data_IF_574378336134
#
_entry.id   IF_574378336134
#
_cell.length_a   1.000
_cell.length_b   1.000
_cell.length_c   1.000
_cell.angle_alpha   90.00
_cell.angle_beta   90.00
_cell.angle_gamma   90.00
#
_symmetry.space_group_name_H-M   'P 1'
#
loop_
_entity.id
_entity.type
_entity.pdbx_description
1 polymer ?
#
# COMPACT_ATOMS: atom_id res chain seq x y z
N UNK A 1 22.41 -19.56 -10.99
CA UNK A 1 21.09 -18.94 -10.66
C UNK A 1 21.57 -17.58 -11.28
N UNK A 2 20.81 -16.42 -11.40
CA UNK A 2 20.68 -15.27 -12.04
C UNK A 2 19.89 -14.71 -10.73
N UNK A 3 20.96 -13.84 -10.54
CA UNK A 3 20.38 -12.76 -9.36
C UNK A 3 19.07 -12.04 -9.02
N UNK A 4 17.82 -11.64 -8.47
CA UNK A 4 16.68 -10.61 -9.15
C UNK A 4 17.43 -9.30 -9.03
N UNK A 5 17.17 -8.61 -10.16
CA UNK A 5 17.67 -7.25 -10.26
C UNK A 5 17.14 -6.39 -8.94
N UNK A 6 18.03 -5.41 -8.88
CA UNK A 6 17.88 -4.30 -7.31
C UNK A 6 16.56 -3.80 -7.27
N UNK A 7 15.70 -3.38 -8.31
CA UNK A 7 14.53 -3.05 -8.00
C UNK A 7 13.67 -4.07 -7.55
N UNK A 8 13.33 -5.42 -8.05
CA UNK A 8 12.60 -6.22 -6.97
C UNK A 8 13.16 -6.51 -5.73
N UNK A 9 14.12 -6.39 -5.50
CA UNK A 9 14.84 -6.48 -4.12
C UNK A 9 14.13 -5.36 -3.10
N UNK A 10 14.23 -3.96 -4.00
CA UNK A 10 14.01 -2.70 -2.83
C UNK A 10 12.23 -2.59 -3.12
N UNK A 11 11.88 -3.61 -3.86
CA UNK A 11 9.91 -3.87 -3.85
C UNK A 11 9.87 -4.24 -2.67
N UNK A 12 10.27 -5.88 -2.62
CA UNK A 12 9.88 -6.70 -2.03
C UNK A 12 10.12 -6.08 -0.55
N UNK A 13 11.59 -5.37 -0.30
CA UNK A 13 11.99 -5.16 0.90
C UNK A 13 11.09 -4.18 1.72
N UNK A 14 10.74 -2.91 1.00
CA UNK A 14 9.75 -1.92 0.68
C UNK A 14 8.49 -2.51 1.51
N UNK A 15 8.30 -3.56 0.86
CA UNK A 15 6.93 -3.83 1.15
C UNK A 15 6.75 -4.78 2.31
N UNK A 16 7.86 -5.68 2.68
CA UNK A 16 7.80 -6.04 3.90
C UNK A 16 7.94 -5.54 4.80
N UNK A 17 8.86 -4.28 4.73
CA UNK A 17 9.07 -3.53 5.85
C UNK A 17 8.07 -2.71 6.57
N UNK A 18 6.95 -2.00 5.26
CA UNK A 18 5.98 -1.51 5.45
C UNK A 18 4.62 -2.70 5.87
N UNK A 19 4.30 -4.13 5.44
CA UNK A 19 3.81 -4.57 6.48
C UNK A 19 3.88 -5.34 7.43
N UNK A 20 5.52 -5.36 7.82
CA UNK A 20 6.00 -5.19 9.26
C UNK A 20 5.19 -4.13 10.15
N UNK A 21 5.70 -3.13 9.43
CA UNK A 21 5.82 -1.93 10.32
C UNK A 21 4.01 -1.71 10.69
N UNK A 22 2.88 -2.21 9.63
CA UNK A 22 1.31 -2.13 10.21
C UNK A 22 1.48 -3.15 11.13
N UNK A 23 1.96 -4.31 10.98
CA UNK A 23 1.09 -4.81 12.02
C UNK A 23 1.70 -4.75 13.29
N UNK A 24 2.97 -4.35 13.17
CA UNK A 24 3.56 -4.12 14.87
C UNK A 24 2.60 -3.12 15.27
N UNK A 25 2.10 -1.91 14.36
CA UNK A 25 1.49 -0.30 14.64
C UNK A 25 0.24 -0.77 15.46
N UNK A 26 -0.58 -1.86 14.41
CA UNK A 26 -1.76 -2.58 14.61
C UNK A 26 -1.52 -3.16 16.20
N UNK A 27 -0.51 -3.95 16.64
CA UNK A 27 -0.48 -5.02 17.68
C UNK A 27 -0.31 -3.80 19.16
N UNK A 28 0.49 -2.91 18.67
CA UNK A 28 0.71 -1.80 19.50
C UNK A 28 -0.76 -0.97 20.19
N UNK A 29 -1.45 -0.86 19.01
CA UNK A 29 -2.74 -0.12 19.33
C UNK A 29 -3.75 -0.96 19.79
N UNK A 30 -3.85 -2.52 19.20
CA UNK A 30 -4.77 -3.40 19.77
C UNK A 30 -4.56 -3.75 21.52
N UNK A 31 -3.04 -3.40 21.98
CA UNK A 31 -2.46 -3.65 23.13
C UNK A 31 -3.17 -2.74 23.98
N UNK A 32 -2.89 -1.47 23.25
CA UNK A 32 -3.36 -0.43 24.40
C UNK A 32 -4.54 -0.35 24.53
N UNK A 33 -5.49 -0.71 23.91
CA UNK A 33 -7.38 -0.44 23.55
C UNK A 33 -7.57 -1.44 24.13
N UNK A 34 -6.71 -3.03 24.47
CA UNK A 34 -7.08 -4.03 25.61
C UNK A 34 -6.76 -3.46 26.56
N UNK A 35 -5.62 -3.43 27.18
CA UNK A 35 -5.27 -2.43 28.23
C UNK A 35 -6.49 -1.89 28.93
N UNK A 36 -6.70 -0.24 27.70
CA UNK A 36 -7.35 0.63 27.79
C UNK A 36 -8.93 0.03 28.41
N UNK A 37 -9.63 -1.41 27.86
CA UNK A 37 -10.99 -1.98 28.31
C UNK A 37 -10.94 -2.44 29.50
N UNK A 38 -10.05 -3.10 29.83
CA UNK A 38 -9.64 -4.07 31.00
C UNK A 38 -9.51 -3.15 32.11
N UNK A 39 -8.66 -1.57 31.88
CA UNK A 39 -8.73 -0.47 33.25
C UNK A 39 -9.98 -0.11 33.46
N UNK A 40 -10.78 -0.11 32.55
CA UNK A 40 -11.99 0.94 32.13
C UNK A 40 -12.99 0.04 33.02
N UNK A 41 -13.50 -1.64 32.59
CA UNK A 41 -13.97 -2.81 33.26
C UNK A 41 -13.82 -3.01 34.56
N UNK A 42 -12.73 -2.43 34.94
CA UNK A 42 -12.45 -2.26 36.44
C UNK A 42 -12.17 -0.91 37.03
N UNK A 43 -13.00 0.29 36.48
CA UNK A 43 -13.20 1.05 37.21
C UNK A 43 -14.55 1.56 38.08
N UNK A 44 -15.11 0.73 38.75
CA UNK A 44 -16.50 0.12 39.10
C UNK A 44 -16.62 1.27 40.25
N UNK A 45 -15.44 2.46 41.08
CA UNK A 45 -16.19 3.09 41.65
C UNK A 45 -16.28 4.46 40.92
N UNK A 46 -17.23 5.52 41.95
CA UNK A 46 -17.38 7.23 41.04
C UNK A 46 -17.07 7.85 41.88
N UNK A 47 -16.67 8.75 41.32
CA UNK A 47 -16.17 10.28 41.92
C UNK A 47 -16.93 11.34 41.18
N UNK A 48 -17.15 12.36 41.95
CA UNK A 48 -17.66 13.96 41.11
C UNK A 48 -16.65 14.57 40.78
N UNK A 49 -15.90 14.94 39.81
CA UNK A 49 -15.08 15.52 39.17
C UNK A 49 -15.28 16.99 39.05
N UNK A 50 -14.88 18.20 39.10
CA UNK A 50 -14.62 18.96 38.24
C UNK A 50 -14.35 19.85 36.86
N UNK A 51 -14.93 20.24 36.01
CA UNK A 51 -13.83 20.74 35.07
C UNK A 51 -12.83 22.11 35.60
N UNK A 52 -11.90 21.81 35.71
CA UNK A 52 -10.79 22.88 35.58
C UNK A 52 -10.45 23.59 34.70
N UNK A 53 -10.62 23.52 33.26
CA UNK A 53 -9.70 23.83 32.31
C UNK A 53 -10.72 23.03 30.94
N UNK A 54 -11.20 23.88 30.38
CA UNK A 54 -12.07 23.91 28.27
C UNK A 54 -10.67 24.11 28.30
N UNK A 55 -10.75 23.28 27.14
CA UNK A 55 -10.19 24.00 25.61
C UNK A 55 -8.89 24.02 25.44
N UNK A 56 -7.61 22.96 26.25
CA UNK A 56 -6.15 22.68 26.15
C UNK A 56 -5.18 22.68 24.55
N UNK A 57 -6.33 23.59 23.58
CA UNK A 57 -4.88 22.92 22.28
C UNK A 57 -6.27 22.53 21.43
N UNK A 58 -7.47 21.78 21.16
CA UNK A 58 -8.31 21.29 20.55
C UNK A 58 -9.46 21.18 21.48
N UNK A 59 -10.79 21.77 20.18
CA UNK A 59 -11.91 22.13 21.37
C UNK A 59 -12.32 20.43 21.38
N UNK A 60 -12.02 19.94 22.09
CA UNK A 60 -12.55 17.76 22.26
C UNK A 60 -12.11 17.44 23.70
N UNK A 61 -11.38 18.16 24.14
CA UNK A 61 -10.64 18.04 25.52
C UNK A 61 -11.17 18.77 26.67
N UNK A 62 -11.15 17.96 28.11
CA UNK A 62 -11.41 18.55 29.10
C UNK A 62 -10.52 18.21 30.14
N UNK A 63 -9.80 19.22 31.05
CA UNK A 63 -8.90 18.82 32.25
C UNK A 63 -10.39 18.76 33.44
N UNK A 64 -9.85 17.83 34.11
CA UNK A 64 -11.22 17.56 35.04
C UNK A 64 -10.14 16.97 36.49
N UNK A 65 -10.89 17.68 37.52
CA UNK A 65 -9.65 17.43 38.70
C UNK A 65 -11.35 16.55 39.82
N UNK A 66 -10.47 15.78 40.32
CA UNK A 66 -11.44 14.21 40.52
C UNK A 66 -10.69 14.50 42.51
N UNK A 67 -11.39 13.83 43.25
CA UNK A 67 -10.89 12.96 44.23
C UNK A 67 -11.05 11.71 44.18
N UNK A 68 -9.71 10.70 44.49
CA UNK A 68 -10.61 9.24 44.94
C UNK A 68 -10.78 8.70 46.71
N UNK A 69 -10.94 7.50 46.61
CA UNK A 69 -11.73 7.03 48.32
C UNK A 69 -10.56 7.78 48.81
N UNK A 70 -9.57 7.88 49.12
CA UNK A 70 -8.43 8.53 49.98
C UNK A 70 -8.50 9.31 50.06
N UNK A 71 -9.43 10.50 49.13
CA UNK A 71 -9.16 12.14 49.41
C UNK A 71 -8.11 12.38 48.22
N UNK A 72 -7.47 11.96 47.62
CA UNK A 72 -6.12 12.40 46.93
C UNK A 72 -6.93 12.71 45.62
N UNK A 73 -6.07 14.11 45.44
CA UNK A 73 -6.73 15.03 44.83
C UNK A 73 -6.04 14.37 43.16
N UNK A 74 -6.69 14.34 42.13
CA UNK A 74 -6.04 14.02 40.75
C UNK A 74 -6.83 15.01 39.90
N UNK A 75 -5.83 15.17 38.80
CA UNK A 75 -6.23 16.17 37.29
C UNK A 75 -5.72 15.69 36.53
N UNK A 76 -6.70 15.11 35.47
CA UNK A 76 -6.58 14.24 34.00
C UNK A 76 -7.48 15.03 33.20
N UNK A 77 -7.10 14.58 31.71
CA UNK A 77 -7.36 14.90 30.67
C UNK A 77 -8.34 13.95 29.97
N UNK A 78 -9.82 14.60 29.95
CA UNK A 78 -10.60 13.37 29.32
C UNK A 78 -11.01 14.32 27.99
N UNK A 79 -10.68 13.39 26.80
CA UNK A 79 -10.98 13.86 25.94
C UNK A 79 -12.57 13.63 25.71
N UNK A 80 -13.58 14.06 25.41
CA UNK A 80 -15.14 14.06 25.12
C UNK A 80 -15.40 14.92 23.34
N UNK A 81 -16.73 13.98 23.14
CA UNK A 81 -17.56 15.08 22.26
C UNK A 81 -18.31 16.22 22.64
N UNK A 82 -18.54 16.36 22.95
CA UNK A 82 -19.42 17.22 23.55
C UNK A 82 -19.16 18.38 24.61
N UNK A 83 -18.04 19.02 24.28
CA UNK A 83 -17.22 20.17 25.02
C UNK A 83 -18.29 21.31 25.45
N UNK A 84 -19.35 21.28 24.87
CA UNK A 84 -20.69 22.28 25.41
C UNK A 84 -21.60 22.16 26.17
N UNK A 85 -21.29 20.68 26.36
CA UNK A 85 -21.99 19.86 28.05
C UNK A 85 -20.85 19.95 28.96
N UNK A 86 -19.71 20.10 29.25
CA UNK A 86 -18.87 20.33 29.71
C UNK A 86 -17.66 21.31 30.29
N UNK A 87 -18.43 22.59 30.27
CA UNK A 87 -18.12 23.94 30.22
C UNK A 87 -17.03 23.92 31.49
N UNK A 88 -16.14 24.91 31.64
CA UNK A 88 -15.59 25.19 33.17
C UNK A 88 -16.03 25.38 34.42
N UNK A 89 -15.76 24.32 35.31
CA UNK A 89 -16.71 24.63 36.48
C UNK A 89 -18.35 23.35 37.14
N UNK A 90 -18.44 22.91 35.58
CA UNK A 90 -19.25 21.93 36.13
C UNK A 90 -18.72 20.55 36.08
N UNK A 91 -19.67 19.87 37.06
CA UNK A 91 -19.92 18.66 37.26
C UNK A 91 -19.51 18.06 36.53
N UNK A 92 -18.38 16.85 36.59
CA UNK A 92 -18.22 15.65 35.51
C UNK A 92 -18.19 14.60 36.39
N UNK A 93 -18.74 13.13 35.84
CA UNK A 93 -18.62 12.16 36.67
C UNK A 93 -17.63 11.21 35.73
N UNK A 94 -16.41 10.69 36.87
CA UNK A 94 -15.30 10.28 36.87
C UNK A 94 -15.73 8.52 37.63
N UNK A 95 -15.58 7.56 36.59
CA UNK A 95 -15.05 6.03 36.92
C UNK A 95 -13.73 5.72 37.32
N UNK A 96 -13.63 4.95 38.75
CA UNK A 96 -11.91 4.86 38.90
C UNK A 96 -11.87 3.10 39.21
N UNK A 97 -10.59 2.73 39.04
CA UNK A 97 -10.92 1.75 40.12
C UNK A 97 -9.83 1.69 41.73
N UNK A 98 -10.72 1.92 42.64
CA UNK A 98 -10.45 1.94 43.89
C UNK A 98 -9.20 1.19 44.26
N UNK A 99 -9.06 0.38 43.90
CA UNK A 99 -7.79 -0.80 44.35
C UNK A 99 -6.49 -0.16 43.53
N UNK A 100 -6.68 0.46 42.85
CA UNK A 100 -5.41 0.45 42.20
C UNK A 100 -4.63 1.81 42.68
N UNK A 101 -3.19 1.64 42.58
CA UNK A 101 -2.62 2.56 43.95
C UNK A 101 -2.41 3.82 43.32
N UNK A 102 -2.53 4.18 41.78
CA UNK A 102 -2.63 5.26 41.47
C UNK A 102 -3.86 5.02 40.48
N UNK A 103 -5.31 5.69 40.73
CA UNK A 103 -6.08 5.18 40.30
C UNK A 103 -6.86 6.16 38.91
N UNK A 104 -6.70 5.46 37.94
CA UNK A 104 -7.06 6.45 36.42
C UNK A 104 -8.48 6.85 36.50
N UNK A 105 -8.41 7.70 36.05
CA UNK A 105 -9.97 8.41 35.78
C UNK A 105 -10.39 7.91 34.48
N UNK A 106 -11.73 7.46 34.15
CA UNK A 106 -12.13 7.53 32.66
C UNK A 106 -13.68 8.04 32.88
N UNK A 107 -14.22 8.71 31.93
CA UNK A 107 -15.77 8.89 31.76
C UNK A 107 -16.71 7.88 32.45
N UNK A 108 -17.45 8.56 33.26
CA UNK A 108 -18.38 8.01 34.24
C UNK A 108 -19.62 7.72 33.57
N UNK A 109 -20.26 8.78 32.49
CA UNK A 109 -21.20 8.88 31.45
C UNK A 109 -21.21 7.86 30.31
N UNK A 110 -22.09 7.02 29.98
CA UNK A 110 -21.65 6.24 29.08
C UNK A 110 -21.78 6.60 27.93
N UNK A 111 -21.90 7.50 27.45
CA UNK A 111 -22.04 8.55 26.19
C UNK A 111 -20.87 8.92 25.96
N UNK A 112 -19.97 9.12 26.90
CA UNK A 112 -18.88 9.36 26.37
C UNK A 112 -17.90 8.27 25.84
N UNK A 113 -17.71 8.00 24.87
CA UNK A 113 -16.57 7.52 23.94
C UNK A 113 -15.64 8.06 23.04
N UNK A 114 -15.38 9.00 23.57
CA UNK A 114 -14.29 9.82 22.46
C UNK A 114 -12.53 8.96 22.96
N UNK A 115 -12.10 8.34 23.72
CA UNK A 115 -10.94 7.53 23.86
C UNK A 115 -10.79 6.64 23.65
N UNK A 116 -12.00 5.54 23.73
CA UNK A 116 -11.89 4.42 23.05
C UNK A 116 -11.82 4.87 21.45
N UNK A 117 -13.03 5.29 20.95
CA UNK A 117 -13.01 5.33 19.71
C UNK A 117 -11.92 5.91 18.52
N UNK A 118 -11.23 6.47 19.69
CA UNK A 118 -9.79 7.09 19.12
C UNK A 118 -8.48 6.02 19.38
N UNK A 119 -8.73 4.80 19.76
CA UNK A 119 -7.88 3.92 19.64
C UNK A 119 -8.44 2.56 18.47
N UNK A 120 -9.87 2.30 18.46
CA UNK A 120 -10.60 1.67 18.07
C UNK A 120 -10.83 1.78 16.13
N UNK A 121 -10.90 3.06 16.01
CA UNK A 121 -10.85 3.77 14.34
C UNK A 121 -9.94 3.67 13.84
N UNK A 122 -8.63 4.53 14.14
CA UNK A 122 -7.65 3.84 13.66
C UNK A 122 -6.90 2.17 13.19
N UNK A 123 -7.24 1.43 14.02
CA UNK A 123 -7.06 0.11 14.18
C UNK A 123 -8.46 -0.72 12.77
N UNK A 124 -9.50 -0.17 12.50
CA UNK A 124 -10.31 -0.47 11.57
C UNK A 124 -9.93 -0.17 10.39
N UNK A 125 -9.41 0.88 10.31
CA UNK A 125 -8.99 1.42 9.31
C UNK A 125 -7.86 1.40 8.41
N UNK A 126 -6.78 0.74 9.46
CA UNK A 126 -5.84 0.33 9.33
C UNK A 126 -5.75 -1.69 8.84
N UNK A 127 -6.76 -2.02 9.18
CA UNK A 127 -7.34 -3.79 9.16
C UNK A 127 -8.24 -3.50 7.67
N UNK A 128 -8.90 -2.51 7.72
CA UNK A 128 -9.45 -2.68 5.92
C UNK A 128 -8.53 -2.49 4.99
N UNK A 129 -7.88 -1.48 5.41
CA UNK A 129 -6.55 -1.03 4.02
C UNK A 129 -5.71 -2.53 3.87
N UNK A 130 -5.32 -2.88 4.99
CA UNK A 130 -4.61 -4.01 4.74
C UNK A 130 -5.50 -5.26 3.76
N UNK A 131 -6.27 -5.41 4.68
CA UNK A 131 -7.37 -6.77 3.93
C UNK A 131 -7.86 -6.22 2.42
N UNK A 132 -8.03 -4.87 1.68
CA UNK A 132 -7.61 -4.33 1.05
C UNK A 132 -6.72 -4.83 -0.02
N UNK A 133 -5.41 -4.37 0.33
CA UNK A 133 -4.32 -4.62 -0.33
C UNK A 133 -3.84 -5.80 -0.46
N UNK A 134 -4.10 -6.64 0.22
CA UNK A 134 -4.10 -8.46 -0.05
C UNK A 134 -4.92 -8.82 -0.55
N UNK A 135 -6.33 -8.66 -0.21
CA UNK A 135 -7.36 -9.25 -1.36
C UNK A 135 -6.72 -9.28 -2.95
N UNK A 136 -6.28 -7.54 -3.30
CA UNK A 136 -6.01 -7.15 -4.63
C UNK A 136 -4.76 -8.11 -4.78
N UNK A 137 -3.89 -8.59 -4.15
CA UNK A 137 -2.84 -9.63 -4.36
C UNK A 137 -2.98 -10.57 -4.28
N UNK A 138 -3.90 -11.26 -3.50
CA UNK A 138 -4.85 -12.72 -3.70
C UNK A 138 -5.69 -12.94 -4.86
N UNK A 139 -6.56 -12.30 -5.14
CA UNK A 139 -7.17 -12.51 -6.34
C UNK A 139 -6.06 -12.32 -8.12
N UNK A 140 -5.18 -11.46 -7.57
CA UNK A 140 -4.04 -11.59 -8.71
C UNK A 140 -3.43 -13.15 -8.89
N UNK A 141 -2.72 -13.75 -7.47
CA UNK A 141 -2.12 -14.53 -7.74
C UNK A 141 -3.19 -16.09 -7.32
N UNK A 142 -4.21 -15.82 -7.72
CA UNK A 142 -5.57 -16.42 -7.99
C UNK A 142 -5.61 -16.52 -9.23
N UNK A 143 -5.78 -15.71 -9.97
CA UNK A 143 -6.11 -15.38 -11.42
C UNK A 143 -4.82 -16.01 -12.25
N UNK A 144 -3.49 -15.16 -11.39
CA UNK A 144 -2.16 -16.25 -12.38
C UNK A 144 -2.29 -17.92 -12.20
N UNK A 145 -2.87 -18.39 -11.25
CA UNK A 145 -2.59 -19.81 -10.87
C UNK A 145 -3.85 -20.77 -11.73
N UNK A 146 -4.87 -19.85 -11.72
CA UNK A 146 -5.89 -20.62 -12.23
C UNK A 146 -5.77 -20.70 -14.02
N UNK A 147 -4.66 -19.03 -14.43
CA UNK A 147 -4.41 -18.85 -15.99
C UNK A 147 -3.28 -20.15 -16.59
N UNK A 148 -2.52 -20.91 -15.19
CA UNK A 148 -1.38 -21.47 -15.27
C UNK A 148 -1.78 -22.94 -15.61
N UNK A 149 -2.81 -23.26 -14.63
CA UNK A 149 -3.51 -24.69 -14.87
C UNK A 149 -4.41 -24.67 -16.23
N UNK A 150 -4.40 -23.34 -16.89
CA UNK A 150 -5.02 -24.01 -18.36
C UNK A 150 -3.82 -24.59 -19.39
N UNK A 151 -5.04 -25.56 -20.34
CA UNK A 151 -4.31 -25.98 -21.66
C UNK A 151 -3.10 -24.84 -22.22
N UNK A 152 -2.38 -25.63 -22.12
CA UNK A 152 -1.28 -24.82 -23.41
C UNK A 152 -1.26 -24.83 -24.40
N UNK A 153 -0.77 -23.83 -25.56
CA UNK A 153 -0.73 -23.88 -26.70
C UNK A 153 0.93 -23.83 -26.97
N UNK A 154 1.45 -24.11 -28.63
CA UNK A 154 3.01 -23.21 -28.43
C UNK A 154 2.69 -22.03 -30.02
N UNK A 155 3.53 -21.22 -28.73
CA UNK A 155 3.47 -19.36 -29.40
C UNK A 155 4.80 -19.11 -29.44
N UNK A 156 5.20 -17.96 -30.94
CA UNK A 156 6.25 -17.23 -30.63
C UNK A 156 5.82 -16.18 -29.73
N UNK A 157 6.76 -15.81 -29.06
CA UNK A 157 6.90 -14.51 -28.47
C UNK A 157 7.69 -13.77 -28.82
N UNK A 158 7.38 -12.11 -29.48
CA UNK A 158 8.15 -11.18 -29.33
C UNK A 158 8.00 -10.10 -28.28
N UNK A 159 9.15 -10.02 -27.69
CA UNK A 159 9.04 -9.03 -26.51
C UNK A 159 8.96 -7.27 -27.20
N UNK A 160 8.55 -6.60 -26.63
CA UNK A 160 7.88 -4.97 -26.93
C UNK A 160 8.49 -4.07 -26.07
N UNK A 161 9.24 -3.40 -26.14
CA UNK A 161 9.38 -2.27 -24.95
C UNK A 161 8.65 -1.05 -25.50
N UNK A 162 7.39 -1.04 -24.45
CA UNK A 162 6.55 0.28 -24.54
C UNK A 162 6.96 1.47 -24.15
N UNK A 163 7.10 2.68 -24.65
CA UNK A 163 7.23 4.20 -24.09
C UNK A 163 5.85 4.57 -24.15
N UNK A 164 5.59 5.20 -22.93
CA UNK A 164 4.25 5.90 -23.53
C UNK A 164 4.25 7.34 -24.36
N UNK A 165 3.23 7.42 -25.05
CA UNK A 165 3.86 8.49 -26.11
C UNK A 165 3.12 9.81 -25.18
N UNK A 166 3.63 10.68 -25.02
CA UNK A 166 3.24 12.06 -24.71
C UNK A 166 2.31 12.27 -23.40
N UNK A 167 2.17 11.02 -22.42
CA UNK A 167 1.69 11.40 -21.04
C UNK A 167 2.87 11.88 -20.31
N UNK A 168 2.03 12.92 -18.79
CA UNK A 168 2.44 13.22 -18.18
C UNK A 168 2.87 11.98 -16.93
N UNK A 169 1.94 11.41 -17.14
CA UNK A 169 1.54 10.22 -15.84
C UNK A 169 1.90 8.77 -16.62
N UNK A 170 2.78 8.82 -17.49
CA UNK A 170 3.50 7.84 -18.13
C UNK A 170 4.60 7.25 -16.88
N UNK A 171 4.05 6.37 -15.78
CA UNK A 171 4.98 6.31 -15.25
C UNK A 171 6.24 5.40 -14.94
N UNK A 172 6.10 4.55 -16.12
CA UNK A 172 7.42 3.83 -16.47
C UNK A 172 7.64 3.04 -18.21
N UNK A 173 8.24 2.81 -18.38
CA UNK A 173 8.70 2.18 -19.63
C UNK A 173 7.78 0.65 -19.28
N UNK A 174 6.94 0.36 -20.19
CA UNK A 174 5.52 -1.20 -20.34
C UNK A 174 6.40 -2.32 -20.70
N UNK A 175 6.28 -2.94 -20.29
CA UNK A 175 7.31 -4.51 -21.21
C UNK A 175 5.39 -5.17 -21.85
N UNK A 176 5.77 -5.35 -23.12
CA UNK A 176 4.65 -6.44 -23.62
C UNK A 176 5.01 -7.23 -24.77
N UNK A 177 4.07 -8.26 -24.40
CA UNK A 177 4.37 -9.88 -25.40
C UNK A 177 3.37 -9.29 -26.83
N UNK A 178 4.06 -9.54 -27.52
CA UNK A 178 3.01 -10.01 -29.02
C UNK A 178 3.56 -11.49 -29.36
N UNK A 179 2.48 -12.61 -29.33
CA UNK A 179 1.81 -13.81 -29.53
C UNK A 179 1.76 -14.16 -30.85
N UNK A 180 2.36 -14.63 -31.87
CA UNK A 180 1.40 -15.34 -32.66
C UNK A 180 1.46 -16.98 -32.79
N UNK A 181 0.77 -17.79 -32.93
CA UNK A 181 0.39 -18.96 -32.97
C UNK A 181 1.46 -19.50 -34.12
N UNK A 182 2.32 -20.86 -33.92
CA UNK A 182 3.46 -21.13 -34.33
C UNK A 182 2.77 -21.79 -35.48
N UNK A 183 3.07 -21.65 -37.01
CA UNK A 183 2.37 -22.63 -38.23
C UNK A 183 0.96 -21.74 -38.52
N UNK A 184 0.71 -21.18 -37.95
CA UNK A 184 -0.83 -20.33 -38.36
C UNK A 184 -0.44 -18.78 -38.53
N UNK A 185 -0.19 -18.51 -40.07
CA UNK A 185 0.03 -17.13 -40.17
C UNK A 185 -0.99 -15.94 -40.62
N UNK A 186 -2.56 -16.75 -40.73
CA UNK A 186 -3.82 -16.23 -40.52
C UNK A 186 -4.31 -15.82 -39.03
N UNK A 187 -3.62 -16.38 -38.21
CA UNK A 187 -4.68 -15.66 -37.12
C UNK A 187 -3.95 -14.65 -36.72
N UNK A 188 -4.44 -13.71 -35.82
CA UNK A 188 -4.19 -12.34 -35.30
C UNK A 188 -3.28 -12.46 -34.26
N UNK A 189 -2.21 -11.73 -33.93
CA UNK A 189 -1.10 -11.55 -33.20
C UNK A 189 -1.93 -11.26 -32.15
N UNK A 190 -1.80 -11.55 -30.91
CA UNK A 190 -2.38 -11.31 -29.18
C UNK A 190 -1.01 -10.56 -28.77
N UNK A 191 -1.43 -9.28 -27.79
CA UNK A 191 -0.58 -8.56 -27.31
C UNK A 191 -1.04 -8.73 -25.47
N UNK A 192 0.03 -8.80 -24.50
CA UNK A 192 0.03 -8.83 -23.42
C UNK A 192 1.01 -7.96 -23.20
N UNK A 193 0.36 -7.40 -21.85
CA UNK A 193 1.39 -6.47 -21.16
C UNK A 193 1.64 -7.91 -20.08
N UNK A 194 3.02 -7.61 -19.89
CA UNK A 194 3.44 -8.53 -18.80
C UNK A 194 4.27 -7.55 -17.59
N UNK A 195 4.59 -8.46 -16.46
CA UNK A 195 5.82 -8.27 -15.22
C UNK A 195 6.74 -8.18 -15.95
N UNK A 196 7.75 -7.31 -15.61
CA UNK A 196 9.43 -7.46 -16.06
C UNK A 196 9.97 -8.52 -15.26
N UNK A 197 10.65 -9.14 -15.63
CA UNK A 197 11.40 -10.52 -15.21
C UNK A 197 13.14 -10.59 -15.77
N UNK A 198 14.01 -10.94 -15.27
CA UNK A 198 14.84 -10.77 -15.67
C UNK A 198 15.61 -11.35 -16.63
N UNK A 199 14.92 -12.78 -17.08
CA UNK A 199 14.67 -13.73 -17.97
C UNK A 199 14.09 -13.18 -19.25
N UNK A 200 13.88 -11.92 -19.34
CA UNK A 200 12.94 -10.89 -20.59
C UNK A 200 14.56 -10.50 -21.18
N UNK A 201 15.49 -9.96 -20.89
CA UNK A 201 16.48 -9.25 -20.65
C UNK A 201 17.80 -9.85 -21.85
N UNK A 202 17.56 -11.30 -21.38
CA UNK A 202 18.21 -12.56 -22.19
C UNK A 202 17.70 -12.83 -23.72
N UNK A 203 16.46 -12.68 -23.97
CA UNK A 203 15.50 -13.56 -24.85
C UNK A 203 15.91 -12.17 -26.18
N UNK A 204 16.30 -12.46 -27.31
CA UNK A 204 16.78 -12.07 -28.32
C UNK A 204 15.28 -12.79 -29.47
N UNK A 205 14.99 -11.59 -30.50
CA UNK A 205 13.81 -11.75 -31.53
C UNK A 205 12.81 -12.64 -31.10
N UNK A 206 12.62 -13.59 -31.80
CA UNK A 206 11.18 -14.34 -31.67
C UNK A 206 11.69 -15.61 -31.30
N UNK A 207 10.93 -16.00 -29.53
CA UNK A 207 11.54 -17.15 -29.20
C UNK A 207 10.10 -18.08 -28.66
N UNK A 208 10.22 -18.79 -29.20
CA UNK A 208 9.10 -20.13 -29.04
C UNK A 208 8.67 -20.17 -27.07
N UNK A 209 7.55 -20.20 -27.08
CA UNK A 209 7.16 -20.21 -26.02
C UNK A 209 5.66 -21.10 -25.56
N UNK A 210 4.87 -21.46 -24.37
CA UNK A 210 4.30 -22.18 -23.98
C UNK A 210 2.86 -21.41 -23.63
N UNK A 211 2.32 -20.68 -24.30
CA UNK A 211 0.78 -19.62 -23.60
C UNK A 211 -0.15 -20.62 -23.26
N UNK A 212 -0.38 -20.28 -22.30
CA UNK A 212 -1.60 -20.85 -21.18
C UNK A 212 -3.13 -19.63 -21.00
N UNK A 213 -3.69 -20.16 -22.29
CA UNK A 213 -5.31 -19.38 -22.58
C UNK A 213 -6.55 -20.38 -22.59
N UNK A 214 -7.75 -19.66 -21.93
CA UNK A 214 -8.54 -20.46 -22.02
C UNK A 214 -9.00 -19.99 -23.63
N UNK A 215 -9.74 -21.23 -24.58
CA UNK A 215 -10.82 -20.90 -25.82
C UNK A 215 -11.88 -19.49 -25.48
N UNK A 216 -11.71 -18.74 -26.49
CA UNK A 216 -12.42 -17.51 -26.28
C UNK A 216 -12.29 -16.21 -25.27
N UNK A 217 -11.41 -16.67 -24.26
CA UNK A 217 -11.65 -15.48 -23.12
C UNK A 217 -10.87 -14.73 -23.49
N UNK A 218 -11.67 -13.05 -22.57
CA UNK A 218 -10.71 -11.90 -22.69
C UNK A 218 -9.95 -11.93 -21.68
N UNK A 219 -9.29 -13.23 -20.49
CA UNK A 219 -8.43 -13.01 -19.47
C UNK A 219 -6.66 -12.84 -20.00
N UNK A 220 -6.56 -12.82 -18.93
CA UNK A 220 -5.13 -12.66 -19.02
C UNK A 220 -4.11 -14.25 -19.09
N UNK A 221 -3.12 -13.70 -20.31
CA UNK A 221 -2.37 -15.11 -20.59
C UNK A 221 -1.07 -14.96 -19.96
N UNK A 222 -0.66 -16.33 -19.42
CA UNK A 222 0.18 -16.73 -18.83
C UNK A 222 1.16 -17.65 -19.64
N UNK A 223 2.00 -16.70 -20.08
CA UNK A 223 3.60 -17.07 -21.24
C UNK A 223 4.31 -17.98 -20.12
N UNK A 224 4.74 -19.39 -20.38
CA UNK A 224 5.95 -20.11 -19.86
C UNK A 224 7.03 -20.09 -20.95
N UNK A 225 7.62 -19.67 -20.47
CA UNK A 225 9.44 -19.65 -21.36
C UNK A 225 9.65 -21.28 -21.36
N UNK A 226 11.01 -21.29 -22.82
CA UNK A 226 11.28 -22.99 -22.60
C UNK A 226 12.10 -23.43 -21.17
N UNK A 227 12.65 -22.46 -20.82
CA UNK A 227 13.26 -22.56 -19.09
C UNK A 227 12.53 -22.99 -17.63
N UNK A 228 10.72 -22.88 -18.45
CA UNK A 228 9.86 -23.27 -17.29
C UNK A 228 9.67 -21.65 -16.50
N UNK A 229 9.85 -20.82 -16.78
CA UNK A 229 9.78 -19.77 -16.30
C UNK A 229 8.16 -19.14 -16.65
N UNK A 230 7.49 -18.24 -15.78
CA UNK A 230 6.41 -17.75 -16.14
C UNK A 230 6.20 -16.84 -15.79
N UNK A 231 5.99 -16.17 -16.79
CA UNK A 231 5.73 -14.55 -16.77
C UNK A 231 4.56 -14.13 -16.53
N UNK A 232 4.18 -13.27 -15.54
CA UNK A 232 3.31 -12.75 -14.54
C UNK A 232 2.68 -11.50 -15.91
N UNK A 233 0.92 -12.02 -16.48
CA UNK A 233 0.72 -10.90 -17.11
C UNK A 233 0.00 -10.13 -16.11
N UNK A 234 0.04 -8.82 -17.19
CA UNK A 234 -0.32 -7.60 -16.36
C UNK A 234 -1.73 -6.69 -17.27
N UNK A 235 -3.31 -7.05 -16.33
CA UNK A 235 -4.28 -6.44 -17.54
C UNK A 235 -4.87 -8.02 -18.26
N UNK A 236 -5.47 -6.92 -18.90
CA UNK A 236 -6.20 -8.05 -20.57
C UNK A 236 -5.41 -7.98 -21.46
N UNK A 237 -5.93 -9.33 -22.02
CA UNK A 237 -5.63 -9.34 -23.58
C UNK A 237 -6.05 -9.05 -24.34
N UNK A 238 -5.06 -8.57 -25.52
CA UNK A 238 -5.45 -7.49 -26.84
C UNK A 238 -5.09 -7.47 -27.86
N UNK A 239 -5.80 -8.24 -28.59
CA UNK A 239 -6.17 -8.78 -30.05
C UNK A 239 -5.25 -7.56 -31.11
N UNK A 240 -5.22 -6.29 -30.57
CA UNK A 240 -4.61 -4.94 -31.17
C UNK A 240 -3.57 -4.53 -30.62
N UNK A 241 -2.16 -4.00 -31.14
CA UNK A 241 -1.45 -3.07 -30.37
C UNK A 241 -2.02 -1.71 -29.59
N UNK A 242 -1.42 -1.60 -28.61
CA UNK A 242 -2.00 -0.83 -27.32
C UNK A 242 -1.37 0.90 -28.33
N UNK A 243 -2.68 1.78 -28.50
CA UNK A 243 -2.75 2.76 -29.47
C UNK A 243 -1.85 4.04 -29.00
N UNK A 244 -1.55 3.92 -27.63
CA UNK A 244 -0.61 5.17 -26.68
C UNK A 244 0.16 5.02 -25.97
N UNK A 245 1.19 3.83 -27.08
CA UNK A 245 2.22 3.60 -26.36
C UNK A 245 3.26 3.17 -27.96
N UNK A 246 4.22 3.84 -27.76
CA UNK A 246 5.21 3.33 -28.44
C UNK A 246 6.04 2.41 -28.84
N UNK A 247 6.01 1.34 -29.33
CA UNK A 247 6.22 0.00 -29.10
C UNK A 247 7.68 -0.35 -29.69
N UNK A 248 8.81 -0.27 -29.55
CA UNK A 248 10.11 -1.18 -29.94
C UNK A 248 10.49 -1.96 -29.71
N UNK A 249 10.50 -3.12 -30.77
CA UNK A 249 11.10 -4.39 -30.75
C UNK A 249 12.24 -4.00 -29.44
N UNK A 250 12.24 -5.29 -28.53
CA UNK A 250 13.51 -5.31 -27.62
C UNK A 250 14.59 -5.99 -27.57
N UNK A 251 15.68 -5.19 -28.50
CA UNK A 251 16.89 -5.45 -28.80
C UNK A 251 17.83 -5.27 -27.87
N UNK A 252 18.16 -6.45 -27.22
CA UNK A 252 19.25 -6.50 -26.02
C UNK A 252 20.67 -6.09 -26.61
N UNK A 253 20.81 -4.48 -26.33
CA UNK A 253 22.04 -3.85 -26.84
C UNK A 253 22.84 -4.36 -25.68
N UNK A 254 24.18 -5.73 -26.24
CA UNK A 254 24.90 -5.52 -25.33
C UNK A 254 25.79 -4.16 -25.36
N UNK A 255 25.35 -3.82 -23.75
CA UNK A 255 26.69 -2.88 -23.38
C UNK A 255 27.54 -4.16 -23.24
N UNK A 256 28.71 -4.28 -24.22
CA UNK A 256 29.81 -4.69 -24.10
C UNK A 256 30.52 -3.87 -23.56
N UNK A 257 31.30 -4.21 -22.43
CA UNK A 257 32.69 -3.53 -21.99
C UNK A 257 33.72 -2.49 -22.48
N UNK A 258 33.76 -2.61 -23.79
CA UNK A 258 33.95 -1.82 -25.23
C UNK A 258 33.30 -0.87 -24.59
N UNK A 259 32.22 -0.65 -24.77
CA UNK A 259 31.33 0.31 -24.89
C UNK A 259 30.87 1.73 -23.35
N UNK A 260 31.11 0.84 -22.44
CA UNK A 260 31.63 1.48 -21.36
C UNK A 260 32.31 2.48 -21.25
N UNK A 261 33.62 2.52 -22.32
CA UNK A 261 34.36 3.50 -22.52
C UNK A 261 34.41 4.19 -23.76
N UNK A 262 33.75 4.38 -24.35
CA UNK A 262 33.34 5.58 -25.50
C UNK A 262 32.82 6.79 -25.00
N UNK A 263 32.96 7.86 -24.79
CA UNK A 263 32.28 8.38 -24.71
C UNK A 263 31.09 8.80 -24.58
N UNK A 264 30.25 8.43 -23.90
CA UNK A 264 29.02 8.98 -24.08
C UNK A 264 28.32 10.25 -25.01
N UNK A 265 27.81 9.98 -25.95
CA UNK A 265 27.82 11.50 -26.70
C UNK A 265 26.45 11.85 -26.27
N UNK A 266 27.14 13.63 -25.45
CA UNK A 266 26.52 14.19 -24.72
C UNK A 266 24.65 14.34 -25.52
N UNK A 267 24.35 13.90 -26.23
CA UNK A 267 22.45 13.87 -26.57
C UNK A 267 22.11 12.60 -25.69
N UNK A 268 22.56 11.36 -25.02
CA UNK A 268 22.35 10.29 -24.49
C UNK A 268 21.29 10.98 -23.18
N UNK A 269 20.06 11.36 -23.74
CA UNK A 269 19.04 11.60 -23.02
C UNK A 269 19.24 10.90 -21.09
N UNK A 270 19.50 12.08 -20.31
CA UNK A 270 19.42 11.79 -18.81
C UNK A 270 18.38 10.78 -18.33
N UNK A 271 19.20 9.38 -18.55
CA UNK A 271 18.78 8.03 -18.04
C UNK A 271 17.69 8.26 -16.68
N UNK A 272 16.60 8.96 -16.64
CA UNK A 272 16.33 9.14 -15.09
C UNK A 272 16.25 8.02 -14.47
N UNK A 273 16.89 8.45 -13.13
CA UNK A 273 17.42 7.09 -11.80
C UNK A 273 15.73 6.62 -11.65
N UNK A 274 16.29 5.37 -12.16
CA UNK A 274 15.11 3.96 -12.04
C UNK A 274 13.79 4.03 -10.90
N UNK A 275 14.63 4.71 -9.89
CA UNK A 275 13.72 4.60 -8.92
C UNK A 275 13.01 5.92 -8.31
N UNK A 276 13.47 6.91 -9.58
CA UNK A 276 12.82 8.21 -10.10
C UNK A 276 11.12 8.47 -9.94
N UNK A 277 10.36 7.78 -11.10
CA UNK A 277 8.71 7.52 -10.88
C UNK A 277 8.82 6.64 -9.27
N UNK A 278 9.52 6.27 -8.90
CA UNK A 278 8.46 5.26 -7.46
C UNK A 278 8.61 6.07 -5.93
N UNK A 279 9.87 6.99 -6.32
CA UNK A 279 9.70 8.20 -5.54
C UNK A 279 8.73 9.23 -5.13
N UNK A 280 8.83 9.35 -6.99
CA UNK A 280 7.57 10.77 -7.09
C UNK A 280 6.02 10.42 -6.55
N UNK A 281 6.16 9.11 -6.57
CA UNK A 281 4.68 7.81 -6.24
C UNK A 281 4.27 8.07 -5.15
N UNK A 282 5.74 7.53 -4.26
CA UNK A 282 5.90 7.54 -3.01
C UNK A 282 5.23 8.68 -2.07
N UNK A 283 6.13 10.11 -2.19
CA UNK A 283 5.75 11.32 -1.81
C UNK A 283 4.47 11.96 -3.05
N UNK A 284 3.66 11.43 -3.53
CA UNK A 284 2.20 11.71 -3.62
C UNK A 284 1.52 11.02 -2.99
N UNK A 285 1.64 10.13 -2.49
CA UNK A 285 1.13 9.30 -1.59
C UNK A 285 1.32 9.77 -0.15
N UNK A 286 2.25 10.29 -0.16
CA UNK A 286 2.55 10.82 1.09
C UNK A 286 1.94 12.20 1.30
N UNK A 287 1.46 13.22 0.58
CA UNK A 287 1.07 14.22 0.61
C UNK A 287 -0.34 13.65 0.67
N UNK A 288 -1.05 13.03 -0.34
CA UNK A 288 -2.64 12.85 -0.18
C UNK A 288 -2.93 12.20 1.25
N UNK A 289 -1.88 11.10 1.77
CA UNK A 289 -2.29 10.67 2.99
C UNK A 289 -2.45 11.40 4.42
N UNK A 290 -1.19 12.44 3.94
CA UNK A 290 -1.06 13.77 5.20
C UNK A 290 -2.49 14.60 5.18
N UNK A 291 -2.80 14.84 3.99
CA UNK A 291 -3.73 15.25 3.32
C UNK A 291 -5.24 14.66 4.10
N UNK A 292 -5.26 13.74 3.49
CA UNK A 292 -6.36 12.90 4.11
C UNK A 292 -6.19 12.30 5.55
N UNK A 293 -5.36 12.14 6.14
CA UNK A 293 -5.93 12.12 8.14
C UNK A 293 -5.75 13.39 8.72
N UNK A 294 -5.81 14.77 7.50
CA UNK A 294 -5.58 15.69 8.43
C UNK A 294 -6.90 16.22 8.48
N UNK A 295 -7.75 15.56 7.13
CA UNK A 295 -9.29 16.07 7.21
C UNK A 295 -10.39 15.10 8.22
N UNK A 296 -9.97 14.05 7.96
CA UNK A 296 -10.75 12.33 8.52
C UNK A 296 -10.85 12.33 9.65
N UNK A 297 -9.75 12.59 10.13
CA UNK A 297 -9.64 12.30 11.55
C UNK A 297 -8.79 13.30 12.27
N UNK A 298 -9.53 14.57 12.52
CA UNK A 298 -9.34 15.86 13.27
C UNK A 298 -7.82 16.56 13.79
N UNK A 299 -6.89 16.28 12.56
CA UNK A 299 -5.87 16.88 12.45
C UNK A 299 -4.76 15.91 13.66
N UNK A 300 -5.01 15.07 14.14
CA UNK A 300 -4.46 14.10 14.77
C UNK A 300 -2.77 13.73 13.98
N UNK A 301 -1.83 14.06 15.15
CA UNK A 301 -0.38 13.83 13.94
C UNK A 301 0.04 12.54 14.08
N UNK A 302 -0.71 11.63 15.26
CA UNK A 302 -0.13 9.93 14.51
C UNK A 302 -1.17 9.29 13.32
N UNK A 303 -2.38 10.14 13.32
CA UNK A 303 -3.38 9.73 12.27
C UNK A 303 -2.83 10.46 10.54
N UNK A 304 -1.90 11.28 10.67
CA UNK A 304 -1.64 12.00 9.58
C UNK A 304 -1.02 11.11 9.25
N UNK A 305 0.33 10.95 9.84
CA UNK A 305 1.57 10.50 9.93
C UNK A 305 1.16 8.35 9.06
N UNK A 306 0.04 7.94 10.18
CA UNK A 306 -0.27 6.71 9.54
C UNK A 306 -0.69 7.06 8.07
N UNK A 307 -2.19 7.65 7.71
CA UNK A 307 -2.37 7.78 6.24
C UNK A 307 -1.61 7.83 5.53
N UNK A 308 -0.34 8.85 5.80
CA UNK A 308 0.18 9.49 4.95
C UNK A 308 1.65 8.05 5.06
N UNK A 309 2.08 7.27 5.47
CA UNK A 309 2.46 5.88 5.34
C UNK A 309 2.32 4.92 4.43
N UNK A 310 0.43 4.67 4.96
CA UNK A 310 -0.28 3.82 4.35
C UNK A 310 -0.23 4.05 2.90
N UNK A 311 -0.81 5.35 2.07
CA UNK A 311 -1.17 5.86 0.93
C UNK A 311 0.39 5.89 0.37
N UNK A 312 1.47 6.84 0.69
CA UNK A 312 2.75 6.15 -0.08
C UNK A 312 3.01 4.76 -0.52
N UNK A 313 2.94 4.11 0.63
CA UNK A 313 3.12 2.63 0.51
C UNK A 313 1.97 2.08 -0.47
N UNK A 314 0.98 2.12 -0.42
CA UNK A 314 -0.16 1.72 -1.24
C UNK A 314 -0.27 1.95 -2.17
N UNK A 315 0.38 3.29 -2.68
CA UNK A 315 0.32 4.01 -4.21
C UNK A 315 1.95 3.75 -4.83
N UNK A 316 3.02 3.37 -3.91
CA UNK A 316 4.84 2.70 -4.09
C UNK A 316 4.60 1.14 -4.73
N UNK A 317 3.42 0.44 -4.13
CA UNK A 317 3.01 -1.20 -4.30
C UNK A 317 2.56 -1.06 -5.37
N UNK A 318 1.39 -0.38 -5.92
CA UNK A 318 0.68 0.02 -6.79
C UNK A 318 1.88 0.19 -8.37
N UNK A 319 2.58 0.86 -8.05
CA UNK A 319 3.55 1.48 -9.18
C UNK A 319 4.50 0.17 -8.94
N UNK A 320 5.26 -0.23 -8.15
CA UNK A 320 5.81 -1.79 -8.46
C UNK A 320 4.68 -2.69 -9.43
N UNK A 321 3.71 -2.86 -8.84
CA UNK A 321 2.77 -3.58 -9.95
C UNK A 321 2.80 -3.14 -10.54
N UNK A 322 2.93 -2.10 -11.47
CA UNK A 322 3.11 -1.48 -12.92
C UNK A 322 3.88 -1.65 -13.50
N UNK A 323 4.97 -2.42 -13.02
CA UNK A 323 6.45 -3.67 -13.11
C UNK A 323 7.34 -2.68 -14.37
N UNK A 324 7.55 -1.63 -13.41
CA UNK A 324 8.72 -0.26 -14.29
C UNK A 324 9.68 -1.36 -14.69
N UNK A 325 10.70 -1.01 -15.70
CA UNK A 325 11.53 -2.08 -15.85
C UNK A 325 13.10 -0.91 -14.88
N UNK A 326 13.80 -1.35 -14.01
CA UNK A 326 15.18 -1.22 -14.05
C UNK A 326 15.95 -0.29 -14.69
#
# INVERSE_FOLDING_TARGET
>A
MRRPGPALRVALLGMTATLTGFALFAGWLGFHAHAYGQARDRATAHATGVVVEDDLGDTEDIRVRWKDRTGREHVQRFEIYDTDRYTKGRRFPVAYDPDEADPRGFPGDSEETAAEDDLFVPVLLAGATAALLCSVWARRGLRFWWAARRPSRPMTATVHCGTGSASPHALSESLWLRLTETGASDRPAVWQRIMWHPVIDGLRGPVEVSAHHGTGSRGAVVVRLTDGTRLVPLGRRRRVAPRRVLLDEHTAVRTTLRDSFTPVDATARFTRPWWWPGARVAAFGLVLGTVAGALLIGGSLVAAVGMALCAATLLTALWALSAPRP
#
